data_IF_555886869122
#
_entry.id   IF_555886869122
#
_cell.length_a   1.000
_cell.length_b   1.000
_cell.length_c   1.000
_cell.angle_alpha   90.00
_cell.angle_beta   90.00
_cell.angle_gamma   90.00
#
_symmetry.space_group_name_H-M   'P 1'
#
loop_
_entity.id
_entity.type
_entity.pdbx_description
1 polymer ?
#
# COMPACT_ATOMS: atom_id res chain seq x y z
N UNK A 1 -12.05 -1.27 -27.00
CA UNK A 1 -11.24 -2.26 -25.93
C UNK A 1 -11.57 -2.21 -24.71
N UNK A 2 -12.71 -3.12 -24.06
CA UNK A 2 -12.88 -3.06 -22.77
C UNK A 2 -11.86 -3.50 -22.03
N UNK A 3 -10.86 -3.14 -21.18
CA UNK A 3 -10.04 -4.19 -20.42
C UNK A 3 -10.79 -4.56 -19.17
N UNK A 4 -11.01 -5.58 -19.38
CA UNK A 4 -11.60 -6.61 -17.95
C UNK A 4 -11.03 -6.08 -16.83
N UNK A 5 -10.95 -6.11 -15.65
CA UNK A 5 -9.97 -6.49 -14.46
C UNK A 5 -10.64 -7.58 -13.89
N UNK A 6 -9.48 -8.22 -13.64
CA UNK A 6 -9.56 -9.44 -12.66
C UNK A 6 -8.81 -9.13 -11.59
N UNK A 7 -9.40 -9.69 -10.32
CA UNK A 7 -8.59 -8.93 -8.90
C UNK A 7 -8.95 -10.59 -8.43
N UNK A 8 -7.64 -11.41 -7.91
CA UNK A 8 -7.39 -12.47 -7.17
C UNK A 8 -6.96 -11.71 -5.43
N UNK A 9 -8.38 -11.30 -4.99
CA UNK A 9 -8.15 -10.83 -3.61
C UNK A 9 -6.98 -11.62 -2.95
N UNK A 10 -6.78 -13.05 -2.76
CA UNK A 10 -5.91 -13.40 -1.65
C UNK A 10 -4.46 -13.37 -2.33
N UNK A 11 -4.02 -13.22 -3.20
CA UNK A 11 -2.89 -12.63 -4.15
C UNK A 11 -2.64 -11.16 -3.69
N UNK A 12 -3.61 -10.02 -3.57
CA UNK A 12 -3.46 -8.77 -3.67
C UNK A 12 -3.42 -8.72 -1.95
N UNK A 13 -3.71 -8.96 -1.47
CA UNK A 13 -3.57 -8.99 0.32
C UNK A 13 -2.85 -9.53 1.18
N UNK A 14 -2.15 -10.45 -0.14
CA UNK A 14 -0.71 -11.22 0.66
C UNK A 14 0.36 -10.31 -0.13
N UNK A 15 0.74 -9.70 -1.32
CA UNK A 15 1.47 -8.85 -1.65
C UNK A 15 1.33 -7.43 -0.94
N UNK A 16 0.66 -6.61 -0.35
CA UNK A 16 0.05 -5.73 0.21
C UNK A 16 0.62 -6.12 1.83
N UNK A 17 0.60 -7.18 2.34
CA UNK A 17 1.07 -7.79 3.37
C UNK A 17 2.66 -7.54 3.71
N UNK A 18 3.16 -8.21 2.35
CA UNK A 18 4.76 -8.14 2.61
C UNK A 18 5.38 -6.60 2.41
N UNK A 19 4.58 -5.69 1.34
CA UNK A 19 4.83 -4.43 1.51
C UNK A 19 4.88 -3.83 2.45
N UNK A 20 3.87 -3.85 3.52
CA UNK A 20 3.75 -3.32 4.74
C UNK A 20 5.18 -4.01 5.58
N UNK A 21 4.97 -4.93 5.48
CA UNK A 21 6.27 -5.52 6.46
C UNK A 21 7.87 -4.73 5.89
N UNK A 22 7.53 -4.74 4.97
CA UNK A 22 9.04 -4.24 4.50
C UNK A 22 8.81 -2.92 4.43
N UNK A 23 8.01 -1.89 4.35
CA UNK A 23 8.01 -0.40 4.69
C UNK A 23 8.11 -0.15 6.04
N UNK A 24 7.44 -1.24 7.02
CA UNK A 24 7.78 -1.19 8.61
C UNK A 24 9.05 -1.59 9.32
N UNK A 25 9.97 -2.61 7.94
CA UNK A 25 11.10 -2.36 8.49
C UNK A 25 12.09 -1.71 8.17
N UNK A 26 11.85 -0.85 7.38
CA UNK A 26 12.88 0.35 7.38
C UNK A 26 12.52 1.70 7.99
N UNK A 27 13.92 1.55 8.57
CA UNK A 27 14.24 2.44 9.44
C UNK A 27 15.01 4.14 9.34
N UNK A 28 14.71 4.92 8.38
CA UNK A 28 15.86 6.06 7.98
C UNK A 28 16.25 6.64 9.09
N UNK A 29 17.60 6.60 9.25
CA UNK A 29 18.18 7.66 10.38
C UNK A 29 19.53 7.35 9.69
N UNK A 30 19.94 8.67 9.72
CA UNK A 30 21.13 9.09 9.44
C UNK A 30 22.34 8.93 10.72
N UNK A 31 23.59 8.41 10.62
CA UNK A 31 24.16 8.25 11.76
C UNK A 31 24.83 9.68 11.90
N UNK A 32 25.09 10.02 13.29
CA UNK A 32 25.75 11.05 14.05
C UNK A 32 26.82 11.85 12.96
N UNK A 33 26.88 13.16 12.99
CA UNK A 33 28.11 13.41 12.52
C UNK A 33 29.54 13.03 13.24
N UNK A 34 30.29 12.45 12.73
CA UNK A 34 31.78 12.22 13.13
C UNK A 34 32.53 13.98 13.50
N UNK A 35 32.32 14.16 14.87
CA UNK A 35 32.69 15.40 15.43
C UNK A 35 34.96 15.62 15.31
N UNK A 36 35.07 16.58 15.34
CA UNK A 36 36.71 16.83 15.57
C UNK A 36 37.29 16.60 14.38
N UNK A 37 36.51 16.13 13.09
CA UNK A 37 37.29 15.68 12.08
C UNK A 37 36.83 17.20 11.14
N UNK A 38 38.37 17.92 10.20
CA UNK A 38 37.85 19.06 9.38
C UNK A 38 37.71 19.06 8.00
N UNK A 39 37.80 17.42 7.50
CA UNK A 39 38.22 16.87 6.23
C UNK A 39 37.20 17.29 5.44
N UNK A 40 36.94 17.98 4.25
CA UNK A 40 35.82 17.92 3.67
C UNK A 40 35.00 16.28 3.33
N UNK A 41 35.90 15.54 2.91
CA UNK A 41 35.15 14.38 2.91
C UNK A 41 33.93 14.02 4.11
N UNK A 42 34.15 14.29 5.24
CA UNK A 42 33.52 13.67 6.44
C UNK A 42 32.12 14.56 6.22
N UNK A 43 32.40 16.12 6.18
CA UNK A 43 31.19 16.92 5.08
C UNK A 43 30.55 16.40 4.46
N UNK A 44 30.77 16.06 3.65
CA UNK A 44 30.56 15.69 2.07
C UNK A 44 29.65 13.93 2.67
N UNK A 45 30.19 13.41 3.58
CA UNK A 45 29.63 11.69 4.31
C UNK A 45 28.92 12.11 4.80
N UNK A 46 28.61 13.20 5.94
CA UNK A 46 27.29 13.81 6.88
C UNK A 46 26.23 14.32 5.74
N UNK A 47 26.42 15.13 5.13
CA UNK A 47 25.42 15.38 4.14
C UNK A 47 24.74 14.70 3.28
N UNK A 48 25.53 13.39 2.82
CA UNK A 48 24.86 11.77 1.90
C UNK A 48 24.37 11.59 2.75
N UNK A 49 24.38 11.07 4.14
CA UNK A 49 23.91 10.14 5.37
C UNK A 49 22.60 11.18 4.95
N UNK A 50 22.50 12.07 5.51
CA UNK A 50 21.00 13.51 5.76
C UNK A 50 20.42 12.70 4.49
N UNK A 51 21.35 13.13 3.41
CA UNK A 51 20.47 13.47 2.07
C UNK A 51 19.76 11.93 2.29
N UNK A 52 20.36 10.59 2.36
CA UNK A 52 19.41 9.44 2.08
C UNK A 52 18.62 9.25 3.34
N UNK A 53 18.76 9.54 4.36
CA UNK A 53 17.77 9.47 5.51
C UNK A 53 16.25 10.12 4.78
N UNK A 54 17.01 12.04 4.23
CA UNK A 54 15.58 12.40 3.64
C UNK A 54 14.83 11.77 2.30
N UNK A 55 15.40 10.87 1.48
CA UNK A 55 15.17 10.00 0.67
C UNK A 55 14.17 8.95 0.97
N UNK A 56 15.34 8.27 2.05
CA UNK A 56 13.93 6.95 2.60
C UNK A 56 12.97 7.50 3.16
N UNK A 57 12.76 8.49 3.73
CA UNK A 57 11.29 9.08 4.69
C UNK A 57 10.57 9.24 3.85
N UNK A 58 11.29 10.38 2.33
CA UNK A 58 9.65 10.50 1.63
C UNK A 58 9.56 9.12 0.80
N UNK A 59 10.10 8.52 0.07
CA UNK A 59 9.73 7.07 -0.38
C UNK A 59 8.60 6.18 0.98
N UNK A 60 9.11 6.28 2.04
CA UNK A 60 7.89 5.38 2.96
C UNK A 60 6.81 5.91 2.81
N UNK A 61 7.04 7.83 2.98
CA UNK A 61 5.59 8.06 2.29
C UNK A 61 4.70 7.65 1.43
N UNK A 62 5.40 7.60 0.31
CA UNK A 62 5.02 7.61 -0.76
C UNK A 62 4.53 6.41 -1.13
N UNK A 63 5.20 5.00 -0.20
CA UNK A 63 4.57 3.48 0.10
C UNK A 63 3.63 3.19 0.50
N UNK A 64 3.78 4.10 1.96
CA UNK A 64 2.36 4.13 2.68
C UNK A 64 1.27 4.79 1.91
N UNK A 65 1.17 5.85 1.17
CA UNK A 65 -0.36 6.24 0.67
C UNK A 65 0.10 5.38 -1.15
N UNK A 66 0.69 4.24 -1.64
CA UNK A 66 0.21 3.72 -2.10
C UNK A 66 -0.49 2.32 -1.62
N UNK A 67 0.22 1.93 -0.65
CA UNK A 67 -0.77 0.48 0.41
C UNK A 67 -2.00 1.25 0.78
N UNK A 68 -1.93 2.08 1.15
CA UNK A 68 -3.48 2.40 1.31
C UNK A 68 -4.39 2.57 0.16
N UNK A 69 -4.14 3.69 -0.41
CA UNK A 69 -4.89 3.80 -1.65
C UNK A 69 -5.74 2.46 -2.44
N UNK A 70 -4.23 0.84 -2.52
CA UNK A 70 -4.33 0.20 -2.88
C UNK A 70 -5.39 -0.72 -2.35
N UNK A 71 -5.46 -1.22 -1.17
CA UNK A 71 -5.81 -1.50 -0.07
C UNK A 71 -7.66 -1.23 -0.36
N UNK A 72 -7.77 -0.21 -0.05
CA UNK A 72 -9.20 0.89 -0.44
C UNK A 72 -9.59 0.81 -1.57
N UNK A 73 -8.94 0.62 -2.44
CA UNK A 73 -9.53 0.29 -4.06
C UNK A 73 -9.87 -1.34 -4.09
N UNK A 74 -9.26 -2.01 -3.53
CA UNK A 74 -9.41 -3.37 -3.53
C UNK A 74 -10.52 -4.24 -2.48
N UNK A 75 -10.65 -3.25 -1.38
CA UNK A 75 -11.76 -3.30 -0.42
C UNK A 75 -13.31 -2.97 -1.36
N UNK A 76 -13.07 -1.65 -1.67
CA UNK A 76 -14.27 -0.99 -2.84
C UNK A 76 -14.94 -2.39 -3.85
N UNK A 77 -14.05 -3.13 -4.34
CA UNK A 77 -14.19 -3.39 -5.46
C UNK A 77 -15.03 -5.08 -4.28
N UNK A 78 -14.25 -5.42 -3.57
CA UNK A 78 -14.89 -6.70 -2.72
C UNK A 78 -16.38 -6.39 -2.55
N UNK A 79 -16.40 -5.39 -2.06
CA UNK A 79 -17.99 -5.03 -1.86
C UNK A 79 -19.01 -4.86 -2.97
N UNK A 80 -18.30 -3.90 -3.93
CA UNK A 80 -19.17 -4.03 -5.02
C UNK A 80 -19.37 -5.51 -5.69
N UNK A 81 -18.47 -6.46 -5.92
CA UNK A 81 -18.60 -7.85 -6.05
C UNK A 81 -19.50 -8.56 -5.11
N UNK A 82 -19.44 -8.38 -3.91
CA UNK A 82 -20.89 -8.63 -2.48
C UNK A 82 -22.11 -7.94 -3.27
N UNK A 83 -22.10 -7.38 -3.39
CA UNK A 83 -23.63 -6.34 -3.77
C UNK A 83 -24.31 -6.97 -4.70
N UNK A 84 -23.32 -7.18 -5.97
CA UNK A 84 -23.76 -7.53 -7.45
C UNK A 84 -24.40 -8.98 -7.16
N UNK A 85 -23.66 -9.91 -6.39
CA UNK A 85 -23.99 -11.37 -6.14
C UNK A 85 -24.95 -11.19 -4.84
N UNK A 86 -25.09 -10.70 -4.85
CA UNK A 86 -26.39 -10.49 -3.79
C UNK A 86 -27.82 -10.21 -4.90
N UNK A 87 -27.40 -9.08 -5.63
CA UNK A 87 -28.38 -8.81 -6.44
C UNK A 87 -29.21 -9.52 -7.40
N UNK A 88 -27.70 -10.50 -8.04
CA UNK A 88 -27.96 -11.54 -8.63
C UNK A 88 -28.51 -12.68 -8.20
N UNK A 89 -28.26 -12.95 -6.83
CA UNK A 89 -28.90 -14.24 -6.02
C UNK A 89 -30.46 -13.98 -6.05
N UNK A 90 -30.72 -12.76 -5.78
CA UNK A 90 -31.90 -12.07 -5.73
C UNK A 90 -33.03 -12.18 -6.94
N UNK A 91 -32.33 -11.93 -8.07
CA UNK A 91 -32.72 -11.93 -9.33
C UNK A 91 -32.80 -13.35 -10.01
N UNK A 92 -32.37 -14.31 -9.48
CA UNK A 92 -32.58 -15.88 -9.59
C UNK A 92 -33.85 -16.40 -8.57
N UNK A 93 -33.47 -16.08 -7.66
CA UNK A 93 -34.88 -16.78 -6.44
C UNK A 93 -36.26 -16.04 -7.08
N UNK A 94 -36.46 -15.15 -7.95
CA UNK A 94 -37.52 -14.99 -8.30
C UNK A 94 -38.05 -13.56 -6.68
N UNK A 95 -39.55 -13.14 -7.49
CA UNK A 95 -40.11 -12.49 -5.99
C UNK A 95 -40.77 -13.39 -5.38
N UNK A 96 -40.35 -13.55 -3.93
CA UNK A 96 -41.12 -14.61 -3.47
C UNK A 96 -42.28 -14.26 -3.36
N UNK A 97 -43.14 -14.91 -3.90
CA UNK A 97 -44.83 -15.05 -3.40
C UNK A 97 -45.02 -14.75 -1.74
N UNK A 98 -45.57 -13.97 -1.66
CA UNK A 98 -46.00 -13.59 -0.36
C UNK A 98 -47.28 -14.73 -0.27
N UNK A 99 -47.49 -15.64 0.32
CA UNK A 99 -48.39 -16.50 0.67
C UNK A 99 -49.25 -15.50 1.56
N UNK A 100 -50.49 -15.44 1.29
CA UNK A 100 -51.95 -14.53 2.08
C UNK A 100 -52.25 -15.94 3.06
#
# INVERSE_FOLDING_TARGET
MSTEVKIVYAEVEAQLSEMTNAKDSLVPTAEPPITGNTLDVVTKLTELSTKLEQLLTKYQTILTTNIQTTTSSVEFMNETDQNISTAMQCTIDGPKQVMQ
#
